data_IF_578438974723
#
_entry.id   IF_578438974723
#
_cell.length_a   1.000
_cell.length_b   1.000
_cell.length_c   1.000
_cell.angle_alpha   90.00
_cell.angle_beta   90.00
_cell.angle_gamma   90.00
#
_symmetry.space_group_name_H-M   'P 1'
#
loop_
_entity.id
_entity.type
_entity.pdbx_description
1 polymer ?
#
# COMPACT_ATOMS: atom_id res chain seq x y z
N UNK A 1 -2.83 -6.90 -7.64
CA UNK A 1 -2.95 -7.73 -6.26
C UNK A 1 -3.83 -6.86 -5.32
N UNK A 2 -3.48 -5.60 -5.39
CA UNK A 2 -4.72 -5.09 -4.28
C UNK A 2 -6.63 -5.61 -4.01
N UNK A 3 -6.45 -5.22 -5.48
CA UNK A 3 -7.86 -5.46 -5.91
C UNK A 3 -8.04 -6.84 -6.46
N UNK A 4 -6.99 -7.62 -7.08
CA UNK A 4 -7.64 -8.94 -7.61
C UNK A 4 -7.43 -10.00 -6.07
N UNK A 5 -6.33 -9.70 -5.47
CA UNK A 5 -5.63 -10.33 -4.62
C UNK A 5 -4.60 -11.13 -5.45
N UNK A 6 -4.14 -10.99 -6.80
CA UNK A 6 -3.11 -11.61 -6.88
C UNK A 6 -2.73 -10.68 -8.28
N UNK A 7 -1.11 -11.07 -7.94
CA UNK A 7 -0.35 -9.87 -9.34
C UNK A 7 0.51 -11.39 -10.10
N UNK A 8 0.28 -10.86 -11.22
CA UNK A 8 1.13 -11.97 -12.19
C UNK A 8 1.67 -11.62 -13.29
N UNK A 9 2.98 -11.61 -13.53
CA UNK A 9 4.23 -11.51 -14.61
C UNK A 9 4.92 -12.72 -14.70
N UNK A 10 5.28 -12.95 -16.23
CA UNK A 10 5.51 -14.28 -16.90
C UNK A 10 7.36 -13.25 -17.40
N UNK A 11 8.21 -14.07 -16.65
CA UNK A 11 9.66 -14.15 -17.21
C UNK A 11 9.56 -14.89 -18.45
N UNK A 12 10.22 -13.94 -19.22
CA UNK A 12 10.76 -14.50 -20.78
C UNK A 12 12.22 -14.01 -21.34
N UNK A 13 12.78 -13.88 -22.36
CA UNK A 13 13.22 -13.34 -22.71
C UNK A 13 13.51 -13.11 -24.22
N UNK A 14 13.89 -11.43 -24.79
CA UNK A 14 13.21 -10.98 -26.16
C UNK A 14 14.47 -11.31 -26.35
N UNK A 15 15.15 -11.25 -27.90
CA UNK A 15 16.52 -11.41 -27.82
C UNK A 15 17.39 -11.11 -27.23
N UNK A 16 17.78 -11.61 -25.61
CA UNK A 16 18.67 -11.83 -25.06
C UNK A 16 18.57 -11.23 -23.95
N UNK A 17 17.36 -10.26 -24.24
CA UNK A 17 17.09 -9.53 -22.55
C UNK A 17 16.36 -9.76 -21.88
N UNK A 18 15.94 -10.39 -20.94
CA UNK A 18 15.42 -10.46 -19.57
C UNK A 18 14.12 -9.44 -19.51
N UNK A 19 12.93 -10.06 -19.75
CA UNK A 19 11.85 -9.33 -19.51
C UNK A 19 10.62 -9.82 -18.68
N UNK A 20 9.59 -8.89 -18.07
CA UNK A 20 8.44 -9.61 -17.63
C UNK A 20 7.40 -9.26 -18.01
N UNK A 21 6.47 -9.47 -18.73
CA UNK A 21 4.94 -9.39 -19.38
C UNK A 21 3.96 -9.84 -18.31
N UNK A 22 3.40 -8.72 -18.14
CA UNK A 22 2.14 -8.66 -16.84
C UNK A 22 1.05 -9.39 -17.47
N UNK A 23 0.60 -10.13 -16.82
CA UNK A 23 -0.46 -11.27 -17.12
C UNK A 23 -1.65 -10.49 -16.13
N UNK A 24 -2.90 -10.83 -17.00
CA UNK A 24 -4.09 -10.18 -16.60
C UNK A 24 -4.49 -11.16 -15.25
N UNK A 25 -4.66 -10.59 -14.09
CA UNK A 25 -4.93 -11.72 -12.93
C UNK A 25 -6.45 -11.99 -12.92
N UNK A 26 -7.26 -11.87 -14.20
CA UNK A 26 -8.51 -12.36 -13.68
C UNK A 26 -8.87 -13.17 -15.24
N UNK A 27 -7.65 -13.30 -15.71
CA UNK A 27 -7.34 -14.74 -16.29
C UNK A 27 -6.43 -15.50 -15.84
N UNK A 28 -5.77 -15.79 -15.33
CA UNK A 28 -4.81 -16.82 -14.68
C UNK A 28 -5.41 -17.79 -13.89
N UNK A 29 -5.22 -18.79 -14.23
CA UNK A 29 -5.98 -19.94 -13.07
C UNK A 29 -4.72 -21.06 -13.13
N UNK A 30 -4.81 -21.11 -11.83
CA UNK A 30 -3.68 -22.28 -11.31
C UNK A 30 -3.80 -23.58 -11.56
N UNK A 31 -3.30 -24.48 -11.68
CA UNK A 31 -3.58 -26.16 -12.02
C UNK A 31 -2.80 -26.75 -11.76
N UNK A 32 -2.74 -27.74 -10.59
CA UNK A 32 -1.79 -28.96 -10.10
C UNK A 32 -2.12 -30.25 -10.73
N UNK A 33 -0.36 -30.67 -11.59
CA UNK A 33 -0.85 -31.79 -11.68
C UNK A 33 0.40 -32.42 -11.70
N UNK A 34 0.29 -33.95 -11.02
CA UNK A 34 1.00 -34.44 -10.32
C UNK A 34 2.20 -33.67 -9.14
N UNK A 35 1.74 -33.23 -8.48
CA UNK A 35 1.96 -32.16 -7.35
C UNK A 35 2.85 -31.15 -7.87
N UNK A 36 2.78 -30.59 -9.09
CA UNK A 36 3.51 -29.50 -9.59
C UNK A 36 2.25 -28.26 -9.81
N UNK A 37 3.03 -26.67 -9.32
CA UNK A 37 1.78 -26.07 -9.92
C UNK A 37 2.20 -25.60 -11.62
N UNK A 38 1.30 -25.00 -12.11
CA UNK A 38 1.42 -24.31 -13.49
C UNK A 38 0.30 -23.29 -13.28
N UNK A 39 0.14 -22.22 -14.01
CA UNK A 39 -0.32 -21.13 -14.51
C UNK A 39 -0.84 -21.23 -15.86
N UNK A 40 -2.36 -21.47 -15.60
CA UNK A 40 -2.75 -21.25 -17.59
C UNK A 40 -3.60 -19.74 -17.43
N UNK A 41 -3.16 -18.95 -18.50
CA UNK A 41 -3.31 -17.73 -18.75
C UNK A 41 -3.95 -17.75 -20.06
N UNK A 42 -4.69 -16.82 -20.96
CA UNK A 42 -5.06 -16.58 -22.27
C UNK A 42 -4.53 -15.40 -22.66
N UNK A 43 -3.81 -15.33 -24.02
CA UNK A 43 -3.29 -14.41 -24.19
C UNK A 43 -3.52 -14.82 -25.94
N UNK A 44 -4.02 -13.13 -25.99
CA UNK A 44 -4.27 -12.93 -27.43
C UNK A 44 -5.35 -14.03 -28.07
N UNK A 45 -6.04 -14.71 -27.25
CA UNK A 45 -7.21 -15.89 -27.40
C UNK A 45 -7.01 -16.86 -26.87
N UNK A 46 -5.21 -17.46 -27.18
CA UNK A 46 -4.50 -18.65 -27.08
C UNK A 46 -4.54 -19.18 -25.46
N UNK A 47 -5.06 -19.84 -24.65
CA UNK A 47 -4.15 -20.91 -23.89
C UNK A 47 -2.77 -21.05 -23.71
N UNK A 48 -2.13 -20.68 -22.89
CA UNK A 48 -0.93 -20.95 -22.93
C UNK A 48 -0.74 -21.54 -21.40
N UNK A 49 -0.04 -22.44 -21.28
CA UNK A 49 0.50 -22.63 -19.76
C UNK A 49 1.92 -22.57 -19.68
N UNK A 50 2.24 -22.04 -17.81
CA UNK A 50 3.52 -21.87 -17.76
C UNK A 50 3.44 -22.36 -16.64
N UNK A 51 5.00 -22.82 -16.40
CA UNK A 51 5.36 -23.48 -15.22
C UNK A 51 5.56 -22.32 -13.81
N UNK A 52 5.53 -23.05 -12.61
CA UNK A 52 5.50 -21.52 -11.64
C UNK A 52 6.85 -21.13 -11.47
N UNK A 53 7.96 -21.97 -11.46
CA UNK A 53 9.14 -21.11 -11.46
C UNK A 53 9.47 -19.46 -12.72
N UNK A 54 8.69 -19.89 -14.10
CA UNK A 54 8.32 -19.06 -14.93
C UNK A 54 7.39 -17.70 -14.44
N UNK A 55 6.87 -17.97 -13.76
CA UNK A 55 6.02 -17.00 -13.20
C UNK A 55 5.98 -16.26 -12.13
N UNK A 56 6.62 -14.77 -11.63
CA UNK A 56 6.58 -13.89 -10.64
C UNK A 56 5.02 -14.01 -10.60
N UNK A 57 4.58 -14.44 -9.13
CA UNK A 57 3.06 -14.42 -8.27
C UNK A 57 3.49 -13.81 -7.27
N UNK A 58 2.96 -12.70 -7.05
CA UNK A 58 2.35 -11.50 -5.73
C UNK A 58 1.09 -12.17 -4.95
N UNK A 59 0.73 -12.54 -4.25
CA UNK A 59 -0.29 -12.59 -3.67
C UNK A 59 -0.67 -11.96 -2.54
N UNK A 60 -1.95 -11.81 -1.92
CA UNK A 60 -2.26 -10.49 -1.22
C UNK A 60 -2.59 -12.33 0.49
N UNK A 61 -3.50 -11.74 0.84
CA UNK A 61 -4.30 -12.98 1.92
C UNK A 61 -4.62 -13.90 1.02
N UNK A 62 -4.00 -15.02 1.80
CA UNK A 62 -4.42 -16.35 0.90
C UNK A 62 -5.24 -17.39 1.55
N UNK A 63 -6.66 -18.15 1.37
CA UNK A 63 -6.87 -18.90 2.49
C UNK A 63 -6.46 -20.47 2.00
N UNK A 64 -5.95 -20.54 0.70
CA UNK A 64 -6.01 -22.00 0.21
C UNK A 64 -4.43 -22.25 0.02
N UNK A 65 -3.65 -21.13 0.46
CA UNK A 65 -1.94 -21.01 0.64
C UNK A 65 -1.46 -21.10 -1.31
N UNK A 66 -1.92 -21.55 -2.49
CA UNK A 66 -1.93 -20.83 -3.92
C UNK A 66 -2.62 -19.65 -4.37
N UNK A 67 -4.09 -18.99 -4.01
CA UNK A 67 -4.56 -17.85 -4.71
C UNK A 67 -4.51 -16.70 -3.80
N UNK A 68 -4.21 -15.93 -4.32
CA UNK A 68 -4.65 -14.49 -2.98
C UNK A 68 -6.02 -14.37 -2.87
N UNK A 69 -7.07 -13.72 -1.96
CA UNK A 69 -8.15 -13.40 -2.27
C UNK A 69 -8.29 -12.00 -2.40
N UNK A 70 -9.66 -11.93 -3.18
CA UNK A 70 -9.74 -10.23 -3.54
C UNK A 70 -10.11 -9.35 -2.66
N UNK A 71 -9.85 -8.33 -1.94
CA UNK A 71 -10.33 -7.87 -0.91
C UNK A 71 -11.81 -7.15 -0.56
N UNK A 72 -12.38 -6.83 -2.01
CA UNK A 72 -13.40 -6.85 -2.05
C UNK A 72 -14.59 -7.91 -1.75
N UNK A 73 -14.14 -9.23 -1.95
CA UNK A 73 -14.88 -10.59 -2.23
C UNK A 73 -14.93 -10.67 -0.21
N UNK A 74 -13.75 -10.21 0.75
CA UNK A 74 -13.81 -10.91 1.79
C UNK A 74 -14.69 -9.63 2.79
N UNK A 75 -14.42 -8.54 2.16
CA UNK A 75 -15.16 -7.14 2.80
C UNK A 75 -16.48 -6.61 2.10
N UNK A 76 -17.41 -7.55 1.89
CA UNK A 76 -17.96 -7.03 0.64
C UNK A 76 -19.27 -6.24 1.24
N UNK A 77 -19.33 -6.33 2.47
CA UNK A 77 -20.70 -5.31 2.98
C UNK A 77 -20.48 -3.98 3.27
N UNK A 78 -18.75 -4.07 3.43
CA UNK A 78 -17.99 -2.56 4.00
C UNK A 78 -18.10 -1.84 2.65
N UNK A 79 -18.05 -2.45 1.45
CA UNK A 79 -18.34 -2.02 -0.30
C UNK A 79 -19.79 -1.89 -0.83
N UNK A 80 -20.33 -2.32 0.31
CA UNK A 80 -22.16 -2.22 -0.10
C UNK A 80 -22.48 -1.60 0.29
N UNK A 81 -22.01 -1.11 1.78
CA UNK A 81 -22.47 0.13 2.08
C UNK A 81 -21.83 1.25 1.48
N UNK A 82 -20.64 1.40 1.71
CA UNK A 82 -20.08 2.61 0.36
C UNK A 82 -20.88 2.66 -0.76
N UNK A 83 -21.27 1.54 -1.39
CA UNK A 83 -21.85 2.12 -2.90
C UNK A 83 -23.55 2.59 -2.55
N UNK A 84 -23.86 2.45 -1.48
CA UNK A 84 -25.16 1.80 -1.27
C UNK A 84 -25.44 3.71 -0.69
N UNK A 85 -24.47 4.01 0.05
CA UNK A 85 -24.49 5.16 0.28
C UNK A 85 -24.12 6.61 -0.87
N UNK A 86 -23.48 6.52 -1.55
CA UNK A 86 -22.52 7.07 -3.13
C UNK A 86 -24.65 7.47 -3.91
N UNK A 87 -25.13 6.02 -3.97
CA UNK A 87 -26.34 5.67 -4.48
C UNK A 87 -27.19 6.79 -4.01
N UNK A 88 -27.41 6.69 -2.55
CA UNK A 88 -28.68 7.41 -1.46
C UNK A 88 -27.88 9.45 -1.82
N UNK A 89 -26.77 9.28 -1.93
CA UNK A 89 -26.12 10.79 -1.83
C UNK A 89 -26.54 11.17 -3.55
N UNK A 90 -26.29 10.40 -4.25
CA UNK A 90 -26.79 10.75 -6.20
C UNK A 90 -28.41 10.62 -6.39
N UNK A 91 -29.25 10.03 -5.43
CA UNK A 91 -30.58 10.47 -5.54
C UNK A 91 -30.96 11.48 -4.95
N UNK A 92 -30.56 11.63 -4.06
CA UNK A 92 -30.92 12.73 -2.89
C UNK A 92 -30.65 14.40 -4.03
N UNK A 93 -29.39 14.31 -4.50
CA UNK A 93 -29.04 15.17 -5.31
C UNK A 93 -29.81 15.54 -6.60
N UNK A 94 -30.08 14.04 -7.19
CA UNK A 94 -31.05 14.12 -8.48
C UNK A 94 -32.36 14.92 -7.84
N UNK A 95 -33.06 14.28 -6.95
CA UNK A 95 -34.43 14.52 -6.58
C UNK A 95 -34.21 16.20 -6.22
N UNK A 96 -33.67 17.29 -6.13
CA UNK A 96 -33.82 18.35 -5.86
C UNK A 96 -33.77 18.15 -4.11
N UNK A 97 -33.44 17.32 -3.40
CA UNK A 97 -33.70 17.22 -2.02
C UNK A 97 -35.14 16.87 -1.52
N UNK A 98 -35.78 17.08 -2.37
CA UNK A 98 -37.56 16.01 -2.65
C UNK A 98 -37.32 15.30 -2.25
N UNK A 99 -36.66 14.81 -0.97
CA UNK A 99 -36.67 12.64 -0.91
C UNK A 99 -37.77 12.35 -0.23
N UNK A 100 -38.56 12.99 0.90
CA UNK A 100 -39.59 12.16 1.44
C UNK A 100 -41.14 12.67 1.82
N UNK A 101 -42.05 12.08 1.28
CA UNK A 101 -43.21 12.59 1.41
C UNK A 101 -44.15 12.06 1.14
N UNK A 102 -45.61 12.37 0.92
CA UNK A 102 -46.69 11.46 0.76
C UNK A 102 -47.75 12.31 0.15
N UNK A 103 -48.77 12.21 -0.76
CA UNK A 103 -49.88 12.90 -1.36
C UNK A 103 -50.88 12.64 -0.32
N UNK A 104 -51.23 13.75 0.32
CA UNK A 104 -52.71 13.63 0.66
C UNK A 104 -53.58 13.71 0.09
N UNK A 105 -55.01 13.11 -0.52
CA UNK A 105 -55.93 13.08 -1.00
C UNK A 105 -57.01 13.48 0.01
N UNK A 106 -57.99 14.74 0.25
CA UNK A 106 -59.04 14.92 1.24
C UNK A 106 -60.04 14.47 0.16
N UNK A 107 -60.18 13.87 -0.79
CA UNK A 107 -61.25 13.43 -1.35
C UNK A 107 -61.62 12.15 -2.12
N UNK A 108 -62.88 11.05 -1.83
CA UNK A 108 -62.26 10.04 -2.28
C UNK A 108 -62.39 9.70 -3.82
N UNK A 109 -61.60 9.04 -4.34
CA UNK A 109 -61.00 8.50 -5.59
C UNK A 109 -61.20 7.07 -5.85
N UNK A 110 -61.07 7.14 -7.35
CA UNK A 110 -61.20 5.49 -7.63
C UNK A 110 -59.45 5.34 -7.86
N UNK A 111 -58.95 3.58 -8.13
CA UNK A 111 -57.53 3.53 -8.28
C UNK A 111 -57.34 3.48 -9.47
N UNK A 112 -57.79 4.10 -10.20
CA UNK A 112 -57.65 4.78 -11.60
C UNK A 112 -56.92 6.29 -11.49
N UNK A 113 -57.53 6.99 -10.64
CA UNK A 113 -57.15 8.36 -10.63
C UNK A 113 -56.16 8.29 -9.58
N UNK A 114 -56.14 7.44 -8.94
CA UNK A 114 -54.93 7.44 -7.50
C UNK A 114 -53.49 7.07 -8.49
N UNK A 115 -53.35 6.04 -9.40
CA UNK A 115 -52.13 6.14 -10.30
C UNK A 115 -52.06 7.12 -11.27
N UNK A 116 -52.88 7.92 -12.03
CA UNK A 116 -53.05 8.94 -12.65
C UNK A 116 -51.97 10.49 -12.21
N UNK A 117 -52.58 10.00 -10.59
CA UNK A 117 -51.59 11.32 -9.94
C UNK A 117 -50.71 11.27 -9.53
N UNK A 118 -50.55 9.86 -8.78
CA UNK A 118 -48.82 9.53 -8.85
C UNK A 118 -47.96 9.52 -10.53
N UNK A 119 -48.21 8.86 -11.76
CA UNK A 119 -47.63 8.76 -12.36
C UNK A 119 -47.21 10.52 -12.92
N UNK A 120 -48.61 11.40 -12.93
CA UNK A 120 -48.19 12.49 -13.50
C UNK A 120 -47.27 13.46 -12.54
N UNK A 121 -47.44 13.59 -10.48
CA UNK A 121 -46.60 13.54 -9.73
C UNK A 121 -45.36 13.20 -9.91
N UNK A 122 -44.91 11.72 -10.32
CA UNK A 122 -43.42 11.03 -10.50
C UNK A 122 -42.82 12.31 -12.40
N UNK A 123 -44.09 12.50 -13.11
CA UNK A 123 -43.56 13.04 -14.60
C UNK A 123 -43.31 14.44 -14.29
N UNK A 124 -43.79 15.42 -13.53
CA UNK A 124 -42.96 16.27 -13.03
C UNK A 124 -41.82 16.72 -12.38
N UNK A 125 -41.87 15.69 -11.21
CA UNK A 125 -41.05 15.66 -10.12
C UNK A 125 -39.68 15.04 -10.85
N UNK A 126 -39.73 14.01 -11.54
CA UNK A 126 -38.42 13.56 -11.96
C UNK A 126 -38.48 13.25 -12.95
N UNK A 127 -39.11 13.62 -13.96
CA UNK A 127 -39.16 13.30 -15.66
C UNK A 127 -38.26 14.70 -16.03
N UNK A 128 -38.30 15.59 -15.90
CA UNK A 128 -37.93 16.38 -16.21
C UNK A 128 -36.12 17.42 -15.95
N UNK A 129 -35.16 16.93 -16.35
CA UNK A 129 -34.04 17.18 -15.68
C UNK A 129 -33.68 18.88 -16.16
N UNK A 130 -34.51 19.50 -17.31
CA UNK A 130 -33.94 20.74 -17.08
C UNK A 130 -34.46 21.89 -16.72
N UNK A 131 -35.72 21.49 -15.99
CA UNK A 131 -36.26 22.60 -15.12
C UNK A 131 -36.41 21.50 -13.80
N UNK A 132 -36.57 22.57 -12.83
CA UNK A 132 -36.92 21.90 -11.50
C UNK A 132 -38.80 22.95 -11.53
N UNK A 133 -38.96 21.82 -11.73
CA UNK A 133 -41.39 21.66 -12.18
C UNK A 133 -41.59 21.77 -11.06
N UNK A 134 -42.26 23.03 -10.45
CA UNK A 134 -43.05 23.25 -9.51
C UNK A 134 -44.69 22.29 -9.91
N UNK A 135 -44.77 21.19 -9.09
CA UNK A 135 -46.14 20.69 -9.77
C UNK A 135 -47.43 21.54 -8.96
N UNK A 136 -48.26 21.85 -10.06
CA UNK A 136 -49.23 22.34 -9.78
C UNK A 136 -50.01 21.11 -9.24
N UNK A 137 -50.51 20.81 -8.07
CA UNK A 137 -51.56 20.07 -7.68
C UNK A 137 -52.90 20.17 -7.82
N UNK A 138 -53.68 19.27 -8.30
CA UNK A 138 -55.12 19.41 -8.48
C UNK A 138 -55.78 19.99 -7.03
N UNK A 139 -57.05 20.49 -6.95
CA UNK A 139 -57.63 20.80 -5.84
C UNK A 139 -57.86 19.40 -5.11
N UNK A 140 -58.20 19.37 -3.83
CA UNK A 140 -57.96 18.36 -2.69
C UNK A 140 -56.35 17.12 -3.02
N UNK A 141 -55.79 17.73 -3.30
CA UNK A 141 -54.36 17.22 -3.08
C UNK A 141 -53.36 17.84 -2.79
N UNK A 142 -52.64 17.71 -1.67
CA UNK A 142 -51.69 18.40 -1.27
C UNK A 142 -50.33 17.68 -1.10
N UNK A 143 -48.87 17.92 -1.02
CA UNK A 143 -47.72 17.29 -1.03
C UNK A 143 -47.87 17.66 0.99
N UNK A 144 -47.60 16.39 1.13
CA UNK A 144 -46.81 16.30 3.11
C UNK A 144 -45.64 15.94 3.09
N UNK A 145 -44.44 17.00 3.74
CA UNK A 145 -43.09 16.41 3.67
C UNK A 145 -43.25 15.34 4.91
N UNK A 146 -42.52 14.21 4.48
CA UNK A 146 -41.83 13.67 5.76
C UNK A 146 -41.37 14.52 6.85
N UNK A 147 -41.36 14.05 8.27
CA UNK A 147 -40.92 14.44 9.19
C UNK A 147 -39.13 13.93 9.00
N UNK A 148 -38.95 13.18 8.39
CA UNK A 148 -37.20 12.75 8.10
C UNK A 148 -37.28 13.47 7.15
N UNK A 149 -36.14 14.64 8.12
CA UNK A 149 -35.44 15.68 6.83
C UNK A 149 -34.25 15.23 6.92
N UNK A 150 -34.11 14.78 5.82
CA UNK A 150 -32.86 14.21 5.19
C UNK A 150 -31.65 15.43 5.16
N UNK A 151 -32.13 16.67 5.54
CA UNK A 151 -31.08 17.96 5.50
C UNK A 151 -30.22 17.66 7.20
N UNK A 152 -30.92 16.85 7.64
CA UNK A 152 -30.09 16.61 8.81
C UNK A 152 -28.96 15.57 8.91
N UNK A 153 -29.12 14.75 7.44
CA UNK A 153 -28.50 14.04 7.40
C UNK A 153 -26.76 14.85 7.01
N UNK A 154 -25.69 14.05 8.28
CA UNK A 154 -24.40 14.91 7.51
C UNK A 154 -23.50 13.89 6.63
N UNK A 155 -23.43 13.92 5.68
CA UNK A 155 -23.25 13.42 4.55
C UNK A 155 -21.58 13.39 4.43
N UNK A 156 -20.97 14.49 4.74
CA UNK A 156 -19.53 14.67 4.95
C UNK A 156 -19.30 13.54 5.86
N UNK A 157 -19.72 13.94 7.43
CA UNK A 157 -19.29 12.84 8.29
C UNK A 157 -19.19 11.34 7.70
N UNK A 158 -20.31 11.04 7.81
CA UNK A 158 -20.71 9.83 6.86
C UNK A 158 -19.85 8.97 5.81
N UNK A 159 -18.99 10.55 5.12
CA UNK A 159 -18.50 9.92 3.85
C UNK A 159 -17.27 9.74 4.67
N UNK A 160 -16.38 10.56 5.69
CA UNK A 160 -15.10 10.25 6.29
C UNK A 160 -15.01 9.09 7.15
N UNK A 161 -16.69 8.63 7.65
CA UNK A 161 -16.20 7.06 8.22
C UNK A 161 -15.88 6.18 6.89
N UNK A 162 -16.80 6.15 6.30
CA UNK A 162 -16.77 5.02 5.21
C UNK A 162 -15.12 5.11 4.47
N UNK A 163 -14.36 6.60 4.25
CA UNK A 163 -13.25 6.48 3.69
C UNK A 163 -12.18 5.98 4.71
N UNK A 164 -12.35 5.94 6.24
CA UNK A 164 -11.59 5.61 6.97
C UNK A 164 -12.27 4.15 7.16
N UNK A 165 -13.05 3.31 6.82
CA UNK A 165 -13.50 2.06 6.69
C UNK A 165 -12.29 1.18 5.83
N UNK A 166 -12.75 2.15 4.75
CA UNK A 166 -11.81 1.59 3.48
C UNK A 166 -10.08 1.68 3.49
N UNK A 167 -9.63 2.97 4.33
CA UNK A 167 -8.58 2.97 4.42
C UNK A 167 -7.37 1.91 5.61
N UNK A 168 -8.98 1.57 6.71
CA UNK A 168 -8.04 0.53 7.87
C UNK A 168 -8.39 -0.80 6.71
N UNK A 169 -9.19 -1.34 5.92
CA UNK A 169 -9.01 -2.53 4.73
C UNK A 169 -7.56 -2.63 4.29
N UNK A 170 -7.10 -1.23 3.82
CA UNK A 170 -5.99 -1.44 3.20
C UNK A 170 -4.55 -1.14 3.75
N UNK A 171 -5.09 -0.94 4.97
CA UNK A 171 -4.02 -0.47 6.07
C UNK A 171 -3.14 0.95 5.37
N UNK A 172 -3.65 2.01 5.16
CA UNK A 172 -3.65 2.88 4.36
C UNK A 172 -3.91 4.50 5.52
N UNK A 173 -3.20 4.86 6.17
CA UNK A 173 -3.50 6.01 6.73
C UNK A 173 -4.67 6.91 6.01
N UNK A 174 -5.81 7.40 6.81
CA UNK A 174 -6.84 8.27 6.44
C UNK A 174 -6.72 9.50 5.37
N UNK A 175 -5.45 10.17 6.09
CA UNK A 175 -4.88 11.38 5.37
C UNK A 175 -4.39 11.21 4.07
N UNK A 176 -4.25 9.98 4.04
CA UNK A 176 -3.43 9.93 2.60
C UNK A 176 -4.68 9.74 1.47
N UNK A 177 -6.11 9.59 1.57
CA UNK A 177 -7.20 9.29 1.04
C UNK A 177 -7.89 10.54 0.78
N UNK A 178 -7.64 11.77 2.21
CA UNK A 178 -8.28 13.28 1.96
C UNK A 178 -8.75 13.35 3.39
N UNK A 179 -8.81 12.28 3.71
CA UNK A 179 -9.28 12.69 5.42
C UNK A 179 -8.82 14.25 6.24
N UNK A 180 -9.44 15.24 5.93
CA UNK A 180 -8.82 16.35 6.97
C UNK A 180 -8.70 16.47 8.56
N UNK A 181 -8.46 15.67 8.78
CA UNK A 181 -8.26 15.11 10.61
C UNK A 181 -7.51 16.08 10.90
N UNK A 182 -7.42 17.02 11.72
CA UNK A 182 -6.00 17.91 12.19
C UNK A 182 -5.20 16.98 13.15
N UNK A 183 -4.06 16.42 12.38
CA UNK A 183 -3.11 15.82 12.71
C UNK A 183 -1.90 16.55 13.10
N UNK A 184 -1.35 16.68 14.14
CA UNK A 184 -0.13 17.51 14.11
C UNK A 184 1.43 16.97 12.69
N UNK A 185 2.31 17.95 12.76
CA UNK A 185 3.39 17.26 11.84
C UNK A 185 3.72 15.87 12.08
N UNK A 186 4.24 15.87 13.76
CA UNK A 186 4.67 14.45 14.28
C UNK A 186 3.52 13.25 14.27
N UNK A 187 2.85 13.38 14.25
CA UNK A 187 1.73 12.02 13.72
C UNK A 187 1.59 11.82 12.89
N UNK A 188 1.56 12.76 11.28
CA UNK A 188 1.88 12.70 10.25
C UNK A 188 3.42 11.93 9.99
N UNK A 189 3.78 12.12 10.22
CA UNK A 189 5.65 11.53 10.18
C UNK A 189 5.23 10.10 11.01
N UNK A 190 5.20 9.68 12.34
CA UNK A 190 4.62 8.57 13.12
C UNK A 190 3.57 7.80 12.08
N UNK A 191 2.50 8.26 11.61
CA UNK A 191 1.27 7.97 10.86
C UNK A 191 2.53 7.19 9.26
N UNK A 192 3.17 7.79 8.79
CA UNK A 192 3.61 7.84 7.53
C UNK A 192 4.88 6.39 7.71
N UNK A 193 5.76 6.31 8.71
CA UNK A 193 6.19 5.36 9.23
C UNK A 193 5.70 3.97 9.14
N UNK A 194 4.37 3.87 10.27
CA UNK A 194 3.62 2.67 10.51
C UNK A 194 3.35 2.20 9.19
N UNK A 195 3.06 2.98 7.82
CA UNK A 195 2.56 3.15 6.89
C UNK A 195 3.63 2.44 6.54
N UNK A 196 4.97 2.96 6.12
CA UNK A 196 5.54 1.94 5.47
C UNK A 196 5.63 0.47 5.85
N UNK A 197 6.16 0.58 7.49
CA UNK A 197 6.53 -0.65 8.18
C UNK A 197 5.65 -1.79 8.15
N UNK A 198 3.80 -1.88 8.66
CA UNK A 198 2.85 -2.19 8.89
C UNK A 198 2.54 -2.25 7.49
N UNK A 199 2.17 -1.59 6.69
CA UNK A 199 1.42 -2.33 5.17
C UNK A 199 2.37 -2.43 4.08
N UNK A 200 3.56 -0.98 3.78
CA UNK A 200 4.48 -1.43 2.94
C UNK A 200 5.07 -2.78 2.80
N UNK A 201 6.29 -2.79 4.01
CA UNK A 201 6.86 -4.04 4.24
C UNK A 201 6.56 -5.06 3.82
N UNK A 202 5.24 -5.71 4.64
CA UNK A 202 4.90 -7.17 3.49
C UNK A 202 4.81 -7.33 2.60
N UNK A 203 4.48 -6.53 1.14
CA UNK A 203 4.72 -6.71 0.19
C UNK A 203 6.24 -6.61 -0.53
N UNK A 204 6.99 -5.39 0.05
CA UNK A 204 8.36 -5.71 -0.48
C UNK A 204 9.03 -7.15 0.04
N UNK A 205 8.77 -7.48 0.81
CA UNK A 205 9.02 -8.80 1.41
C UNK A 205 8.53 -9.87 0.49
N UNK A 206 7.37 -10.16 0.09
CA UNK A 206 6.32 -10.95 -0.70
C UNK A 206 7.41 -10.64 -2.01
N UNK A 207 7.48 -9.71 -2.68
CA UNK A 207 8.10 -9.01 -3.98
C UNK A 207 9.44 -10.01 -3.61
N UNK A 208 10.87 -9.80 -2.81
CA UNK A 208 11.97 -9.99 -2.19
C UNK A 208 12.11 -11.79 -2.89
N UNK A 209 11.09 -12.31 -1.74
CA UNK A 209 11.02 -13.65 -1.36
C UNK A 209 10.82 -14.15 -3.13
N UNK A 210 9.78 -13.87 -3.41
CA UNK A 210 9.82 -13.77 -5.11
C UNK A 210 10.91 -14.24 -6.07
N UNK A 211 11.28 -13.00 -5.92
CA UNK A 211 12.32 -12.83 -6.81
C UNK A 211 13.50 -13.38 -6.60
N UNK A 212 13.55 -13.72 -5.16
CA UNK A 212 15.11 -14.70 -4.90
C UNK A 212 14.86 -16.19 -4.82
N UNK A 213 13.63 -16.55 -4.96
CA UNK A 213 13.29 -18.00 -5.27
C UNK A 213 13.70 -18.32 -6.58
N UNK A 214 12.64 -17.36 -7.65
CA UNK A 214 12.54 -17.92 -8.51
C UNK A 214 13.62 -17.47 -9.58
N UNK A 215 13.85 -16.17 -9.44
CA UNK A 215 14.91 -15.34 -10.60
C UNK A 215 16.30 -14.46 -9.75
N UNK A 216 16.70 -15.43 -8.33
CA UNK A 216 17.87 -14.68 -8.11
C UNK A 216 18.93 -15.16 -9.20
N UNK A 217 20.45 -14.81 -9.60
CA UNK A 217 21.49 -15.53 -9.93
C UNK A 217 22.18 -15.64 -9.02
N UNK A 218 23.13 -16.82 -8.89
CA UNK A 218 23.61 -17.42 -8.27
C UNK A 218 24.65 -16.57 -7.39
N UNK A 219 24.73 -16.37 -6.18
CA UNK A 219 25.55 -15.11 -5.60
C UNK A 219 25.34 -13.76 -5.45
N UNK A 220 24.30 -13.33 -5.84
CA UNK A 220 23.19 -12.40 -5.80
C UNK A 220 22.12 -12.22 -5.53
N UNK A 221 21.33 -11.01 -4.98
CA UNK A 221 19.92 -11.43 -4.21
C UNK A 221 19.37 -9.97 -4.38
N UNK A 222 17.86 -10.06 -4.82
CA UNK A 222 17.06 -8.52 -4.90
C UNK A 222 16.93 -8.19 -3.46
N UNK A 223 16.86 -6.75 -3.32
CA UNK A 223 16.38 -5.72 -1.85
C UNK A 223 16.00 -4.46 -2.21
N UNK A 224 15.18 -4.68 -1.82
CA UNK A 224 14.52 -3.01 -2.03
C UNK A 224 15.32 -2.30 -1.40
N UNK A 225 15.62 -1.16 -1.62
CA UNK A 225 16.67 0.45 -0.77
C UNK A 225 15.09 0.84 0.21
N UNK A 226 15.37 0.14 1.26
CA UNK A 226 14.14 0.93 2.41
C UNK A 226 14.33 1.79 2.65
N UNK A 227 15.37 2.95 2.94
CA UNK A 227 16.12 3.84 3.47
C UNK A 227 15.30 4.92 2.15
N UNK A 228 15.25 5.02 1.17
CA UNK A 228 14.84 5.38 -0.16
C UNK A 228 13.27 6.10 0.35
N UNK A 229 12.93 5.20 0.99
CA UNK A 229 11.02 5.03 1.29
C UNK A 229 10.77 6.33 2.65
N UNK A 230 11.42 5.93 3.31
CA UNK A 230 12.01 7.05 4.22
C UNK A 230 12.95 8.47 4.47
N UNK A 231 12.23 8.88 3.50
CA UNK A 231 12.59 10.80 3.83
C UNK A 231 12.52 11.38 4.71
N UNK A 232 13.46 10.82 6.03
CA UNK A 232 13.80 11.46 6.99
C UNK A 232 14.06 12.79 6.84
N UNK A 233 14.19 14.19 7.70
CA UNK A 233 14.61 15.34 7.06
C UNK A 233 15.44 15.38 7.51
N UNK A 234 16.75 16.06 6.22
CA UNK A 234 17.85 16.26 5.95
C UNK A 234 18.29 16.66 7.35
N UNK A 235 18.47 16.76 8.00
CA UNK A 235 18.62 17.48 9.33
C UNK A 235 18.74 15.86 10.58
N UNK A 236 17.75 15.20 9.97
CA UNK A 236 17.88 13.94 11.38
C UNK A 236 18.59 12.76 10.28
N UNK A 237 18.84 12.82 9.42
CA UNK A 237 20.26 11.81 8.31
C UNK A 237 21.08 12.54 8.65
N UNK A 238 21.31 13.99 8.83
CA UNK A 238 22.90 14.93 9.14
C UNK A 238 23.16 13.76 10.50
N UNK A 239 22.04 14.30 11.70
CA UNK A 239 22.57 14.13 12.60
C UNK A 239 22.80 12.33 12.93
N UNK A 240 22.42 11.50 12.28
CA UNK A 240 22.15 9.94 12.59
C UNK A 240 24.03 9.78 11.62
N UNK A 241 23.70 10.34 10.36
CA UNK A 241 25.48 10.38 9.96
C UNK A 241 26.66 10.53 10.77
N UNK A 242 26.51 12.09 11.51
CA UNK A 242 27.34 12.74 12.56
C UNK A 242 27.70 11.72 13.63
N UNK A 243 26.47 10.96 14.06
CA UNK A 243 26.93 9.60 15.32
C UNK A 243 27.45 8.76 14.63
N UNK A 244 27.20 8.46 13.64
CA UNK A 244 27.75 6.98 12.91
C UNK A 244 29.26 7.00 12.71
N UNK A 245 29.55 8.40 12.23
CA UNK A 245 30.93 8.97 11.63
C UNK A 245 31.58 8.98 12.95
N UNK A 246 30.94 9.39 13.81
CA UNK A 246 31.94 9.93 15.08
C UNK A 246 32.42 8.38 15.84
N UNK A 247 31.63 7.31 15.39
CA UNK A 247 32.33 6.09 16.37
C UNK A 247 32.80 5.04 15.26
N UNK A 248 33.31 5.96 13.98
CA UNK A 248 34.04 5.27 13.36
C UNK A 248 32.89 3.98 12.66
N UNK A 249 32.11 3.80 12.36
CA UNK A 249 31.15 3.21 11.63
C UNK A 249 31.02 3.39 10.19
N UNK A 250 31.12 5.00 9.88
CA UNK A 250 31.21 5.21 8.34
C UNK A 250 32.07 6.00 8.00
N UNK A 251 32.69 5.62 7.14
CA UNK A 251 33.27 6.88 6.56
C UNK A 251 32.47 7.97 5.28
N UNK A 252 32.91 8.69 5.17
CA UNK A 252 32.77 9.96 4.31
C UNK A 252 32.30 9.55 3.19
N UNK A 253 33.01 8.66 2.64
CA UNK A 253 32.61 8.33 1.07
C UNK A 253 31.43 7.75 1.41
N UNK A 254 31.18 6.48 2.21
CA UNK A 254 30.21 5.88 2.61
C UNK A 254 28.84 6.76 2.46
N UNK A 255 29.07 7.41 3.32
CA UNK A 255 27.92 9.16 3.77
C UNK A 255 27.58 9.46 2.50
N UNK A 256 28.67 9.97 1.29
CA UNK A 256 28.35 10.30 0.08
C UNK A 256 27.70 9.52 -0.50
N UNK A 257 28.02 8.22 -0.62
CA UNK A 257 27.35 7.31 -1.36
C UNK A 257 25.82 7.19 -1.40
N UNK A 258 25.22 7.22 0.25
CA UNK A 258 24.29 7.24 0.26
C UNK A 258 23.36 8.21 0.04
N UNK A 259 23.97 8.83 -0.45
CA UNK A 259 23.46 10.91 -0.46
C UNK A 259 23.53 10.75 -2.20
N UNK A 260 23.89 9.80 -3.24
CA UNK A 260 24.33 9.80 -3.88
C UNK A 260 25.22 10.94 -4.47
N UNK A 261 26.30 11.38 -3.92
CA UNK A 261 27.47 12.43 -4.22
C UNK A 261 28.56 11.44 -4.67
N UNK A 262 29.52 12.00 -5.37
CA UNK A 262 30.58 11.19 -5.94
C UNK A 262 31.48 11.38 -4.82
N UNK A 263 32.41 10.21 -4.98
CA UNK A 263 33.35 9.90 -3.89
C UNK A 263 34.32 11.09 -3.63
N UNK A 264 34.84 11.53 -2.66
CA UNK A 264 35.89 12.57 -2.81
C UNK A 264 37.44 11.82 -2.44
N UNK A 265 38.66 12.12 -2.79
CA UNK A 265 40.16 11.94 -2.12
C UNK A 265 39.86 11.93 -0.68
N UNK A 266 40.77 10.34 -0.56
CA UNK A 266 41.44 10.36 1.46
C UNK A 266 39.95 9.95 1.80
N UNK A 267 38.73 10.15 1.06
CA UNK A 267 37.52 9.97 1.74
C UNK A 267 36.92 8.38 2.15
N UNK A 268 37.64 7.44 2.49
CA UNK A 268 37.83 6.17 2.80
C UNK A 268 38.33 5.45 4.25
N UNK A 269 38.43 6.83 4.60
CA UNK A 269 39.12 6.52 5.98
C UNK A 269 38.04 6.74 7.39
N UNK A 270 38.25 5.50 7.95
CA UNK A 270 37.20 5.78 9.39
C UNK A 270 37.78 6.67 10.30
N UNK A 271 37.13 7.57 11.33
CA UNK A 271 37.78 8.68 12.16
C UNK A 271 37.19 8.13 13.48
N UNK A 272 37.55 7.65 14.25
CA UNK A 272 37.32 7.59 15.32
C UNK A 272 37.78 8.90 16.97
N UNK A 273 36.90 9.10 17.69
CA UNK A 273 37.69 10.22 18.63
C UNK A 273 39.11 9.89 19.20
N UNK A 274 39.95 10.46 19.05
CA UNK A 274 41.25 10.81 19.86
C UNK A 274 41.22 10.13 21.64
N UNK A 275 39.99 10.40 22.21
CA UNK A 275 39.72 9.80 23.47
C UNK A 275 39.21 8.44 23.46
N UNK A 276 38.81 7.57 22.51
CA UNK A 276 38.21 6.40 22.56
C UNK A 276 39.53 5.29 22.42
N UNK A 277 40.30 4.95 23.34
CA UNK A 277 41.37 3.97 23.50
C UNK A 277 40.75 2.51 22.99
N UNK A 278 41.37 1.79 22.38
CA UNK A 278 41.50 0.37 21.88
C UNK A 278 41.43 -0.11 22.77
N UNK A 279 40.52 -1.19 23.86
CA UNK A 279 41.25 -2.46 24.69
C UNK A 279 41.49 -3.26 23.89
N UNK A 280 42.77 -3.54 23.83
CA UNK A 280 43.71 -4.13 23.45
C UNK A 280 43.02 -5.51 24.66
N UNK A 281 42.79 -6.26 24.47
CA UNK A 281 42.44 -7.67 24.56
C UNK A 281 43.79 -8.35 24.18
N UNK A 282 44.75 -8.36 24.80
CA UNK A 282 45.95 -9.67 24.96
C UNK A 282 45.21 -10.71 25.21
N UNK A 283 45.82 -10.97 24.24
CA UNK A 283 45.29 -13.04 23.91
C UNK A 283 46.22 -13.14 24.90
N UNK A 284 46.38 -13.99 25.85
CA UNK A 284 47.41 -14.25 26.09
C UNK A 284 48.15 -15.95 25.71
N UNK A 285 49.05 -15.67 24.58
CA UNK A 285 49.76 -17.20 23.84
C UNK A 285 50.47 -16.49 22.76
N UNK A 286 51.38 -16.29 22.74
CA UNK A 286 52.65 -16.43 21.80
C UNK A 286 53.71 -15.58 22.37
N UNK A 287 54.50 -16.68 23.03
CA UNK A 287 55.61 -16.15 23.59
C UNK A 287 56.62 -16.49 22.54
N UNK A 288 57.32 -15.81 21.75
CA UNK A 288 58.45 -15.34 21.08
C UNK A 288 59.78 -15.99 22.10
N UNK A 289 60.08 -17.38 21.48
CA UNK A 289 61.58 -17.19 22.63
C UNK A 289 63.04 -16.54 21.66
N UNK A 290 63.25 -16.04 22.63
CA UNK A 290 64.05 -14.84 21.92
C UNK A 290 65.60 -15.56 22.43
N UNK A 291 66.25 -16.76 21.19
CA UNK A 291 67.67 -16.98 21.29
C UNK A 291 68.28 -15.82 21.40
N UNK A 292 68.88 -15.51 22.79
CA UNK A 292 69.88 -15.94 23.51
C UNK A 292 71.04 -16.07 23.06
N UNK A 293 72.05 -15.88 21.79
CA UNK A 293 73.64 -16.61 21.88
C UNK A 293 74.08 -16.11 23.27
N UNK A 294 74.82 -16.91 23.82
CA UNK A 294 75.66 -17.50 24.58
C UNK A 294 77.09 -17.04 23.88
N UNK A 295 77.54 -15.61 24.02
CA UNK A 295 78.97 -15.66 23.52
C UNK A 295 79.81 -15.50 25.10
N UNK A 296 80.74 -16.49 24.95
CA UNK A 296 81.14 -16.91 26.32
C UNK A 296 83.14 -15.85 26.07
N UNK A 297 82.90 -14.67 26.90
CA UNK A 297 84.74 -14.58 26.48
C UNK A 297 85.74 -15.03 27.66
N UNK A 298 86.44 -15.72 27.28
CA UNK A 298 87.25 -15.90 28.45
C UNK A 298 88.62 -15.05 27.97
N UNK A 299 89.14 -14.54 29.48
CA UNK A 299 90.16 -13.66 29.54
C UNK A 299 90.82 -14.05 30.28
N UNK A 300 92.37 -14.62 29.11
CA UNK A 300 93.33 -15.38 30.72
C UNK A 300 93.99 -14.32 30.78
N UNK A 301 94.59 -14.09 32.20
CA UNK A 301 95.40 -12.92 32.71
C UNK A 301 96.82 -13.68 32.28
N UNK A 302 97.41 -12.55 33.17
CA UNK A 302 98.74 -12.94 33.63
C UNK A 302 98.80 -12.02 35.24
#
# INVERSE_FOLDING_TARGET
TLLTGNGYAWYTEVKGVPQFVILDPLRVVPVIEKDELFWEAAIEGTQIRFPDDEVLHIKGLSLDGVVGEPVYKLFTDTFAVASDFQNCRNRFYRNAALTSGHLVISRSITEEERIQIIQTFKSIVFGNREHWGLPALREGVQWQASPIQLSNVDFEKHQLVIIRDIANLFGIPPHLLGDPARTSYASLEQENQHFIQFTLEPWLQAWESELNLKFSPRGAYWEFVRNALVRNLLSERVEAYSKLFHIGVLSPNEIRARENMPPRESGDQFYVPANLVPTVTDIPGEEEIDEQETNTQTTSEN
#
